data_IF_009341604652
#
_entry.id   IF_009341604652
#
_cell.length_a   1.000
_cell.length_b   1.000
_cell.length_c   1.000
_cell.angle_alpha   90.00
_cell.angle_beta   90.00
_cell.angle_gamma   90.00
#
_symmetry.space_group_name_H-M   'P 1'
#
loop_
_entity.id
_entity.type
_entity.pdbx_description
1 polymer ?
#
# COMPACT_ATOMS: atom_id res chain seq x y z
N UNK A 1 26.62 -26.56 -4.61
CA UNK A 1 26.05 -25.17 -4.84
C UNK A 1 26.52 -24.43 -3.62
N UNK A 2 27.58 -23.35 -3.83
CA UNK A 2 27.62 -22.30 -2.70
C UNK A 2 26.51 -21.17 -2.78
N UNK A 3 26.08 -20.75 -1.81
CA UNK A 3 25.08 -19.53 -2.27
C UNK A 3 26.01 -18.29 -2.09
N UNK A 4 25.33 -17.85 -3.22
CA UNK A 4 25.94 -16.44 -3.57
C UNK A 4 25.19 -15.46 -3.08
N UNK A 5 26.15 -14.90 -1.82
CA UNK A 5 25.11 -13.46 -1.57
C UNK A 5 25.49 -12.38 -2.95
N UNK A 6 24.08 -11.74 -3.11
CA UNK A 6 24.34 -10.54 -3.51
C UNK A 6 23.51 -9.42 -2.97
N UNK A 7 24.85 -8.28 -3.07
CA UNK A 7 24.04 -7.11 -3.41
C UNK A 7 23.04 -6.61 -3.84
N UNK A 8 22.04 -6.33 -3.84
CA UNK A 8 21.16 -4.92 -4.46
C UNK A 8 22.35 -3.25 -4.60
N UNK A 9 22.11 -3.54 -5.83
CA UNK A 9 22.74 -2.07 -6.12
C UNK A 9 21.92 -1.11 -5.80
N UNK A 10 22.39 -0.02 -4.95
CA UNK A 10 21.56 1.56 -4.62
C UNK A 10 21.58 2.14 -5.96
N UNK A 11 20.23 2.70 -6.27
CA UNK A 11 20.07 3.49 -6.62
C UNK A 11 20.77 4.80 -7.06
N UNK A 12 21.32 5.55 -8.13
CA UNK A 12 22.15 6.84 -8.50
C UNK A 12 21.41 7.81 -8.56
N UNK A 13 20.02 7.55 -9.22
CA UNK A 13 18.90 8.41 -10.21
C UNK A 13 17.71 8.88 -9.21
N UNK A 14 17.89 7.62 -7.70
CA UNK A 14 16.67 7.99 -6.65
C UNK A 14 17.30 9.50 -5.80
N UNK A 15 16.25 10.74 -5.85
CA UNK A 15 16.42 11.90 -5.46
C UNK A 15 15.65 11.24 -4.08
N UNK A 16 16.40 11.85 -2.70
CA UNK A 16 15.74 11.35 -1.57
C UNK A 16 15.76 12.39 -0.32
N UNK A 17 14.82 12.81 0.61
CA UNK A 17 14.61 13.69 1.26
C UNK A 17 16.19 13.68 2.12
N UNK A 18 16.45 15.65 2.29
CA UNK A 18 17.93 15.39 3.05
C UNK A 18 17.47 15.44 4.28
N UNK A 19 16.12 15.39 4.82
CA UNK A 19 16.25 15.04 6.22
C UNK A 19 16.49 13.57 7.10
N UNK A 20 16.24 12.98 5.94
CA UNK A 20 16.77 11.39 6.22
C UNK A 20 17.84 10.80 6.82
N UNK A 21 18.08 10.56 8.00
CA UNK A 21 19.19 9.72 8.51
C UNK A 21 20.32 8.84 7.62
N UNK A 22 21.33 9.05 7.89
CA UNK A 22 22.36 8.69 6.37
C UNK A 22 22.42 7.03 6.24
N UNK A 23 22.15 6.07 7.18
CA UNK A 23 21.53 4.78 7.16
C UNK A 23 20.60 4.58 6.57
N UNK A 24 19.11 4.73 6.78
CA UNK A 24 17.67 4.91 6.38
C UNK A 24 17.85 5.17 4.67
N UNK A 25 18.96 6.17 4.28
CA UNK A 25 19.03 6.94 3.03
C UNK A 25 19.79 5.45 2.32
N UNK A 26 20.72 4.99 2.80
CA UNK A 26 21.55 3.75 2.13
C UNK A 26 20.74 3.11 2.06
N UNK A 27 19.47 2.18 2.82
CA UNK A 27 18.59 1.13 2.82
C UNK A 27 17.45 1.51 1.87
N UNK A 28 17.08 2.49 1.33
CA UNK A 28 15.67 3.38 0.75
C UNK A 28 16.64 3.47 -0.91
N UNK A 29 17.92 3.89 -0.68
CA UNK A 29 18.46 3.59 -2.43
C UNK A 29 18.22 1.98 -3.02
N UNK A 30 18.56 1.16 -2.61
CA UNK A 30 18.09 -0.48 -2.14
C UNK A 30 16.97 -1.34 -2.58
N UNK A 31 15.93 -0.36 -2.63
CA UNK A 31 14.51 -0.70 -2.06
C UNK A 31 13.82 -0.70 -3.31
N UNK A 32 14.44 -0.28 -4.53
CA UNK A 32 13.62 -0.55 -5.72
C UNK A 32 12.31 0.67 -5.37
N UNK A 33 12.85 1.90 -5.30
CA UNK A 33 11.64 3.19 -5.12
C UNK A 33 11.53 3.50 -6.48
N UNK A 34 10.63 4.08 -7.26
CA UNK A 34 10.45 5.08 -8.19
C UNK A 34 10.24 6.28 -8.13
N UNK A 35 9.91 6.73 -6.96
CA UNK A 35 10.21 8.58 -6.42
C UNK A 35 10.14 8.48 -5.13
N UNK A 36 10.85 9.50 -4.51
CA UNK A 36 10.44 10.36 -2.92
C UNK A 36 9.27 10.21 -2.74
N UNK A 37 8.51 10.28 -3.37
CA UNK A 37 6.72 10.11 -3.30
C UNK A 37 6.26 9.00 -2.38
N UNK A 38 6.71 7.79 -2.94
CA UNK A 38 5.82 6.80 -2.32
C UNK A 38 6.60 6.22 -1.04
N UNK A 39 7.49 7.42 -0.19
CA UNK A 39 7.54 7.60 0.67
C UNK A 39 6.48 8.26 1.61
N UNK A 40 5.64 8.77 0.98
CA UNK A 40 4.82 9.52 1.77
C UNK A 40 3.26 7.88 2.31
N UNK A 41 3.18 8.27 3.41
CA UNK A 41 2.69 7.21 4.01
C UNK A 41 1.33 8.00 4.24
N UNK A 42 0.61 9.07 4.03
CA UNK A 42 -0.03 9.83 3.92
C UNK A 42 -1.88 8.65 3.44
N UNK A 43 -2.95 8.92 4.01
CA UNK A 43 -4.26 8.13 3.15
C UNK A 43 -4.48 8.68 1.79
N UNK A 44 -4.03 10.03 1.65
CA UNK A 44 -4.18 10.51 -0.03
C UNK A 44 -3.71 9.89 -1.07
N UNK A 45 -2.64 8.39 -0.53
CA UNK A 45 -2.30 8.03 -1.78
C UNK A 45 -3.03 7.18 -2.06
N UNK A 46 -3.90 6.78 -0.86
CA UNK A 46 -5.37 5.52 -1.35
C UNK A 46 -6.07 5.76 -2.67
N UNK A 47 -6.14 4.84 -3.29
CA UNK A 47 -7.39 4.74 -4.40
C UNK A 47 -8.66 4.88 -3.45
N UNK A 48 -9.03 5.96 -4.17
CA UNK A 48 -10.69 6.47 -3.99
C UNK A 48 -11.38 5.21 -4.00
N UNK A 49 -12.10 5.19 -2.72
CA UNK A 49 -13.07 4.20 -2.54
C UNK A 49 -14.01 3.17 -3.83
N UNK A 50 -14.86 4.66 -4.43
CA UNK A 50 -15.35 4.27 -5.72
C UNK A 50 -14.58 4.08 -6.53
N UNK A 51 -13.11 3.75 -6.80
CA UNK A 51 -12.54 3.09 -8.17
C UNK A 51 -12.46 1.75 -7.89
N UNK A 52 -13.20 1.27 -6.55
CA UNK A 52 -13.02 -0.26 -6.46
C UNK A 52 -14.35 -1.06 -7.33
N UNK A 53 -13.77 -1.63 -7.94
CA UNK A 53 -14.91 -2.78 -8.91
C UNK A 53 -15.80 -3.08 -8.09
N UNK A 54 -17.53 -2.97 -8.31
CA UNK A 54 -18.49 -3.48 -7.68
C UNK A 54 -18.75 -2.63 -6.53
N UNK A 55 -17.97 -1.62 -6.33
CA UNK A 55 -18.32 -0.57 -4.93
C UNK A 55 -19.88 -0.01 -4.57
N UNK A 56 -20.18 0.67 -6.05
CA UNK A 56 -21.56 0.93 -5.75
C UNK A 56 -22.69 -0.04 -5.70
N UNK A 57 -22.61 -1.41 -6.26
CA UNK A 57 -23.80 -2.10 -5.95
C UNK A 57 -23.49 -2.62 -4.87
N UNK A 58 -22.53 -3.48 -4.40
CA UNK A 58 -22.42 -3.47 -3.08
C UNK A 58 -22.42 -2.41 -2.18
N UNK A 59 -22.56 -1.19 -2.02
CA UNK A 59 -23.26 -0.16 -0.67
C UNK A 59 -24.19 -0.22 -1.23
N UNK A 60 -25.33 -0.31 -2.19
CA UNK A 60 -26.87 -0.11 -2.57
C UNK A 60 -27.25 -1.29 -1.64
N UNK A 61 -26.64 -2.83 -2.31
CA UNK A 61 -26.88 -4.01 -1.03
C UNK A 61 -26.90 -4.07 -0.06
N UNK A 62 -25.87 -3.07 0.61
CA UNK A 62 -25.63 -2.82 2.46
C UNK A 62 -26.72 -2.19 2.64
N UNK A 63 -26.79 -1.12 2.07
CA UNK A 63 -27.77 0.03 2.64
C UNK A 63 -29.06 -0.83 2.26
N UNK A 64 -29.21 -1.12 2.13
CA UNK A 64 -31.26 -1.83 1.74
C UNK A 64 -31.23 -2.47 3.03
N UNK A 65 -29.99 -3.39 2.99
CA UNK A 65 -30.37 -4.52 4.22
C UNK A 65 -30.35 -4.20 5.79
N UNK A 66 -29.20 -3.00 5.95
CA UNK A 66 -29.43 -1.77 7.23
C UNK A 66 -30.71 -1.20 7.49
N UNK A 67 -31.26 -1.17 6.33
CA UNK A 67 -32.38 -0.11 6.83
C UNK A 67 -33.47 -0.68 7.07
N UNK A 68 -33.35 -2.14 6.30
CA UNK A 68 -34.31 -3.15 6.75
C UNK A 68 -34.10 -3.69 8.06
N UNK A 69 -33.33 -3.46 8.77
CA UNK A 69 -32.22 -4.34 10.15
C UNK A 69 -32.13 -5.51 9.93
N UNK A 70 -31.81 -5.68 8.53
CA UNK A 70 -31.48 -7.51 8.08
C UNK A 70 -30.49 -8.08 8.98
N UNK A 71 -30.12 -9.28 8.74
CA UNK A 71 -29.18 -9.93 9.60
C UNK A 71 -27.80 -9.89 8.40
N UNK A 72 -26.47 -9.48 9.29
CA UNK A 72 -25.28 -9.52 8.11
C UNK A 72 -24.55 -10.04 8.95
N UNK A 73 -23.77 -11.22 7.69
CA UNK A 73 -22.52 -12.13 8.00
C UNK A 73 -21.53 -11.60 7.03
N UNK A 74 -20.26 -11.26 8.24
CA UNK A 74 -19.16 -10.86 7.61
C UNK A 74 -18.08 -11.85 7.53
N UNK A 75 -17.51 -12.20 6.50
CA UNK A 75 -16.79 -13.46 6.46
C UNK A 75 -15.61 -13.09 5.82
N UNK A 76 -14.38 -13.46 6.69
CA UNK A 76 -12.88 -12.77 6.16
C UNK A 76 -12.16 -13.62 6.15
N UNK A 77 -11.08 -14.06 5.00
CA UNK A 77 -9.77 -14.67 5.54
C UNK A 77 -9.23 -14.16 7.00
N UNK A 78 -8.68 -15.26 7.30
CA UNK A 78 -7.92 -15.18 8.78
C UNK A 78 -6.20 -14.47 8.63
N UNK A 79 -6.14 -14.27 7.50
CA UNK A 79 -4.65 -13.25 7.25
C UNK A 79 -4.57 -12.36 8.16
N UNK A 80 -3.77 -11.15 7.87
CA UNK A 80 -3.52 -10.24 8.93
C UNK A 80 -2.42 -9.33 8.17
#
# INVERSE_FOLDING_TARGET
MALVIQHRQPDQTLQLPDNLHPLIRRVLLRRRLGSSDELDLSLSNLLAPDSLLGVEGAVALLTEQLQRQGRLLVVSDFDA
#
